data_IF_006422935273
#
_entry.id   IF_006422935273
#
_cell.length_a   1.000
_cell.length_b   1.000
_cell.length_c   1.000
_cell.angle_alpha   90.00
_cell.angle_beta   90.00
_cell.angle_gamma   90.00
#
_symmetry.space_group_name_H-M   'P 1'
#
loop_
_entity.id
_entity.type
_entity.pdbx_description
1 polymer ?
#
# COMPACT_ATOMS: atom_id res chain seq x y z
N UNK A 1 -31.65 3.99 18.02
CA UNK A 1 -31.41 2.65 18.68
C UNK A 1 -31.72 1.48 17.69
N UNK A 2 -30.89 0.52 17.60
CA UNK A 2 -31.43 -0.94 17.49
C UNK A 2 -29.69 -1.50 17.22
N UNK A 3 -29.69 -2.75 17.94
CA UNK A 3 -28.34 -3.14 18.75
C UNK A 3 -28.24 -4.63 17.94
N UNK A 4 -27.31 -5.66 17.74
CA UNK A 4 -27.17 -6.95 17.48
C UNK A 4 -26.31 -7.61 15.76
N UNK A 5 -25.39 -8.13 15.78
CA UNK A 5 -25.08 -9.05 16.48
C UNK A 5 -23.45 -9.24 16.34
N UNK A 6 -23.01 -10.02 17.01
CA UNK A 6 -21.61 -10.67 16.98
C UNK A 6 -21.41 -12.04 16.29
N UNK A 7 -19.78 -12.55 15.50
CA UNK A 7 -19.37 -13.42 15.30
C UNK A 7 -17.98 -13.39 16.11
N UNK A 8 -17.31 -13.86 16.56
CA UNK A 8 -16.31 -14.42 17.28
C UNK A 8 -15.81 -16.00 16.95
N UNK A 9 -14.86 -16.06 16.02
CA UNK A 9 -13.08 -16.92 16.47
C UNK A 9 -12.56 -17.07 15.19
N UNK A 10 -11.52 -16.64 15.66
CA UNK A 10 -10.04 -17.31 15.43
C UNK A 10 -8.86 -16.78 15.60
N UNK A 11 -7.97 -17.51 16.50
CA UNK A 11 -6.97 -17.33 17.07
C UNK A 11 -5.50 -16.74 16.31
N UNK A 12 -5.11 -15.53 16.58
CA UNK A 12 -3.65 -15.16 15.98
C UNK A 12 -2.94 -14.66 17.17
N UNK A 13 -1.67 -15.09 17.04
CA UNK A 13 -0.30 -15.15 18.20
C UNK A 13 -0.11 -13.53 18.94
N UNK A 14 0.42 -14.10 19.84
CA UNK A 14 0.77 -12.50 20.94
C UNK A 14 2.20 -11.69 20.50
N UNK A 15 1.66 -10.44 19.90
CA UNK A 15 2.65 -9.74 20.24
C UNK A 15 2.65 -8.65 18.85
N UNK A 16 1.77 -8.25 17.97
CA UNK A 16 1.94 -7.14 17.37
C UNK A 16 0.50 -6.18 17.31
N UNK A 17 0.74 -5.07 18.49
CA UNK A 17 -0.32 -4.56 18.18
C UNK A 17 -0.41 -3.54 16.99
N UNK A 18 -1.74 -3.75 16.34
CA UNK A 18 -2.06 -3.28 15.04
C UNK A 18 -2.43 -2.10 15.46
N UNK A 19 -2.68 -1.09 14.93
CA UNK A 19 -3.45 0.30 15.06
C UNK A 19 -4.39 0.05 14.65
N UNK A 20 -5.48 -0.36 15.09
CA UNK A 20 -6.95 -0.63 14.52
C UNK A 20 -7.43 0.48 15.88
N UNK A 21 -6.89 1.78 14.86
CA UNK A 21 -8.15 2.99 15.20
C UNK A 21 -9.24 2.59 14.24
N UNK A 22 -9.78 2.63 14.76
CA UNK A 22 -11.12 2.63 14.43
C UNK A 22 -11.44 4.42 14.75
N UNK A 23 -10.76 4.94 13.99
CA UNK A 23 -10.30 6.77 14.12
C UNK A 23 -11.93 7.40 13.79
N UNK A 24 -12.75 7.68 15.22
CA UNK A 24 -13.68 8.70 15.39
C UNK A 24 -12.95 9.30 14.75
N UNK A 25 -13.31 10.25 13.72
CA UNK A 25 -13.32 11.31 12.60
C UNK A 25 -14.38 12.32 13.09
N UNK A 26 -13.74 13.42 13.66
CA UNK A 26 -14.80 14.50 13.68
C UNK A 26 -15.00 14.77 12.80
N UNK A 27 -15.71 14.87 11.90
CA UNK A 27 -16.61 15.54 10.95
C UNK A 27 -17.03 17.02 11.70
N UNK A 28 -16.49 18.23 11.01
CA UNK A 28 -16.96 19.35 11.40
C UNK A 28 -17.71 19.77 9.80
N UNK A 29 -18.68 20.33 10.08
CA UNK A 29 -20.11 20.95 9.52
C UNK A 29 -20.18 22.14 10.11
N UNK A 30 -19.88 23.24 8.82
CA UNK A 30 -19.87 24.19 9.29
C UNK A 30 -20.95 24.65 7.95
N UNK A 31 -22.10 25.22 8.91
CA UNK A 31 -23.19 25.85 8.04
C UNK A 31 -23.10 27.54 8.21
N UNK A 32 -23.30 28.24 7.37
CA UNK A 32 -23.15 29.26 6.91
C UNK A 32 -24.50 30.05 5.36
N UNK A 33 -24.48 31.47 6.09
CA UNK A 33 -24.77 31.96 4.56
C UNK A 33 -23.90 32.54 4.46
N UNK A 34 -23.74 32.64 3.02
CA UNK A 34 -22.73 33.30 2.28
C UNK A 34 -23.30 34.72 2.15
N UNK A 35 -22.02 36.05 2.56
CA UNK A 35 -22.76 37.71 3.16
C UNK A 35 -23.30 38.08 1.69
N UNK A 36 -24.05 38.26 1.56
CA UNK A 36 -24.68 39.64 0.21
C UNK A 36 -25.54 38.28 -0.37
N UNK A 37 -25.78 36.87 0.10
CA UNK A 37 -26.34 35.85 -1.15
C UNK A 37 -27.50 35.23 0.02
N UNK A 38 -28.20 34.61 -0.83
CA UNK A 38 -29.26 33.81 -0.13
C UNK A 38 -28.81 32.04 -0.18
N UNK A 39 -27.64 32.01 -0.72
CA UNK A 39 -26.93 30.71 -0.72
C UNK A 39 -26.44 30.34 0.78
N UNK A 40 -27.18 29.01 1.06
CA UNK A 40 -26.78 27.93 2.48
C UNK A 40 -25.47 27.29 1.97
N UNK A 41 -24.52 27.50 2.60
CA UNK A 41 -23.51 26.69 2.34
C UNK A 41 -23.08 25.52 3.93
N UNK A 42 -23.24 23.87 3.87
CA UNK A 42 -22.48 23.19 4.79
C UNK A 42 -21.20 22.96 4.07
N UNK A 43 -20.29 22.70 4.81
CA UNK A 43 -18.93 22.42 4.51
C UNK A 43 -18.16 21.34 5.61
N UNK A 44 -18.22 19.91 4.77
CA UNK A 44 -17.15 19.30 5.09
C UNK A 44 -16.05 18.40 5.05
N UNK A 45 -15.23 19.10 6.42
CA UNK A 45 -13.81 18.98 6.62
C UNK A 45 -13.86 17.37 7.21
N UNK A 46 -12.68 16.82 6.42
CA UNK A 46 -11.75 16.17 6.97
C UNK A 46 -10.30 16.31 7.05
N UNK A 47 -9.59 16.63 8.31
CA UNK A 47 -8.67 17.18 8.25
C UNK A 47 -7.49 15.91 7.88
N UNK A 48 -7.53 14.28 8.23
CA UNK A 48 -6.69 14.26 7.71
C UNK A 48 -7.29 12.41 7.05
N UNK A 49 -6.72 12.26 6.22
CA UNK A 49 -7.30 11.15 4.81
C UNK A 49 -6.52 9.92 5.55
N UNK A 50 -6.87 8.98 5.82
CA UNK A 50 -6.96 7.80 6.33
C UNK A 50 -6.99 7.08 5.18
N UNK A 51 -5.95 5.41 4.91
CA UNK A 51 -6.40 4.99 4.01
C UNK A 51 -7.71 3.98 3.81
N UNK A 52 -8.44 3.79 4.87
CA UNK A 52 -9.44 3.67 5.37
C UNK A 52 -11.22 4.14 4.26
N UNK A 53 -10.21 5.26 4.18
CA UNK A 53 -11.15 6.34 3.15
C UNK A 53 -11.00 6.41 1.35
N UNK A 54 -10.29 4.93 1.22
CA UNK A 54 -10.00 4.79 -0.17
C UNK A 54 -11.29 4.69 -0.82
N UNK A 55 -11.70 5.31 -1.95
CA UNK A 55 -12.52 4.88 -2.55
C UNK A 55 -14.26 4.91 -1.58
N UNK A 56 -14.42 5.88 -1.02
CA UNK A 56 -15.35 6.37 -0.29
C UNK A 56 -15.86 7.62 -0.70
N UNK A 57 -17.30 7.53 -0.52
CA UNK A 57 -18.27 8.27 -1.48
C UNK A 57 -19.03 9.14 -0.48
N UNK A 58 -18.14 10.60 -0.68
CA UNK A 58 -19.11 11.54 0.36
C UNK A 58 -20.08 11.93 -0.53
N UNK A 59 -21.13 12.35 0.02
CA UNK A 59 -22.47 12.87 -0.50
C UNK A 59 -22.76 14.20 0.05
N UNK A 60 -22.47 15.24 -0.99
CA UNK A 60 -23.98 16.85 -0.39
C UNK A 60 -24.76 16.32 -1.01
N UNK A 61 -26.08 16.23 -0.19
CA UNK A 61 -27.79 15.94 -0.54
C UNK A 61 -28.25 17.47 0.21
N UNK A 62 -29.20 18.17 -1.11
CA UNK A 62 -29.79 19.48 -0.83
C UNK A 62 -30.88 19.11 -0.92
N UNK A 63 -31.90 19.27 -0.09
CA UNK A 63 -33.66 19.33 0.49
C UNK A 63 -33.93 20.28 0.56
N UNK A 64 -34.83 21.11 -0.06
CA UNK A 64 -36.26 22.07 0.40
C UNK A 64 -36.90 21.08 1.02
N UNK A 65 -37.43 21.53 2.14
CA UNK A 65 -38.28 21.10 3.20
C UNK A 65 -39.64 21.31 2.77
N UNK A 66 -40.12 21.90 2.23
CA UNK A 66 -41.01 23.39 1.53
C UNK A 66 -41.88 22.90 0.99
N UNK A 67 -41.09 21.86 0.04
CA UNK A 67 -41.84 20.75 -1.29
C UNK A 67 -41.57 20.07 -1.11
N UNK A 68 -42.88 18.93 -0.67
CA UNK A 68 -43.44 17.76 -0.53
C UNK A 68 -43.03 16.73 -1.51
N UNK A 69 -42.45 17.26 -2.89
CA UNK A 69 -42.62 16.87 -3.66
C UNK A 69 -41.33 16.88 -4.62
N UNK A 70 -40.82 17.59 -4.10
CA UNK A 70 -39.06 18.42 -4.59
C UNK A 70 -37.98 17.00 -4.15
N UNK A 71 -37.64 16.37 -5.12
CA UNK A 71 -36.30 15.09 -5.06
C UNK A 71 -35.40 16.19 -4.82
N UNK A 72 -34.40 15.99 -4.01
CA UNK A 72 -33.35 16.02 -3.62
C UNK A 72 -32.25 16.46 -4.41
N UNK A 73 -31.42 17.13 -4.40
CA UNK A 73 -30.18 17.42 -5.20
C UNK A 73 -29.27 16.40 -4.78
N UNK A 74 -28.52 15.68 -5.45
CA UNK A 74 -27.50 14.91 -4.45
C UNK A 74 -26.14 15.37 -5.35
N UNK A 75 -24.93 15.82 -4.85
CA UNK A 75 -23.43 15.53 -5.96
C UNK A 75 -22.77 14.96 -4.78
N UNK A 76 -21.89 13.56 -4.95
CA UNK A 76 -20.56 12.90 -5.33
C UNK A 76 -19.60 12.91 -5.00
N UNK A 77 -18.41 13.19 -4.49
CA UNK A 77 -17.03 13.08 -4.36
C UNK A 77 -16.47 11.86 -4.04
N UNK A 78 -15.59 11.36 -4.89
CA UNK A 78 -14.96 9.88 -4.69
C UNK A 78 -13.44 10.00 -4.30
N UNK A 79 -13.05 9.50 -2.87
CA UNK A 79 -11.60 10.02 -2.65
C UNK A 79 -11.21 8.91 -3.08
N UNK A 80 -10.15 9.36 -4.36
CA UNK A 80 -8.74 8.59 -4.68
C UNK A 80 -7.76 8.93 -3.98
N UNK A 81 -6.80 7.87 -3.83
CA UNK A 81 -5.50 8.51 -2.80
C UNK A 81 -4.44 7.42 -3.38
N UNK A 82 -2.86 8.37 -3.65
CA UNK A 82 -1.96 7.87 -3.39
C UNK A 82 -1.40 7.37 -2.30
N UNK A 83 -0.88 5.98 -2.26
CA UNK A 83 -0.43 5.31 -1.23
C UNK A 83 0.48 4.70 -1.02
N UNK A 84 1.82 4.97 -0.12
CA UNK A 84 2.65 4.17 0.44
C UNK A 84 2.56 2.69 0.21
N UNK A 85 3.98 1.61 -0.25
CA UNK A 85 3.83 0.77 0.20
C UNK A 85 3.49 0.15 1.52
N UNK A 86 3.10 -0.54 2.61
CA UNK A 86 2.96 -0.98 3.64
C UNK A 86 3.63 -2.27 4.24
N UNK A 87 4.10 -2.92 2.84
CA UNK A 87 4.81 -4.30 3.73
C UNK A 87 5.88 -4.25 1.96
N UNK A 88 7.01 -4.79 2.61
CA UNK A 88 7.89 -5.23 1.25
C UNK A 88 9.07 -6.67 2.27
N UNK A 89 8.64 -7.70 0.96
CA UNK A 89 9.36 -9.01 2.06
C UNK A 89 10.09 -9.44 0.23
N UNK A 90 11.13 -9.81 0.26
CA UNK A 90 12.42 -10.68 -0.38
C UNK A 90 12.51 -11.78 -0.03
N UNK A 91 11.89 -12.90 -0.57
CA UNK A 91 11.85 -14.43 -0.48
C UNK A 91 12.86 -14.98 -1.61
N UNK A 92 12.97 -16.19 -1.36
CA UNK A 92 13.53 -17.10 -2.22
C UNK A 92 15.53 -17.34 -2.31
N UNK A 93 16.07 -16.46 -0.98
CA UNK A 93 16.84 -17.10 -0.32
C UNK A 93 16.72 -17.34 1.40
N UNK A 94 17.37 -18.81 1.96
CA UNK A 94 17.14 -18.69 2.88
C UNK A 94 18.11 -19.37 3.72
N UNK A 95 19.05 -19.02 2.88
CA UNK A 95 20.34 -19.63 3.45
C UNK A 95 21.88 -19.19 2.29
N UNK A 96 22.72 -20.20 2.73
CA UNK A 96 23.84 -19.89 1.25
C UNK A 96 23.31 -20.82 -0.48
N UNK A 97 23.63 -19.94 -0.94
CA UNK A 97 23.48 -20.09 -2.32
C UNK A 97 24.42 -20.64 -3.00
N UNK A 98 24.72 -21.70 -4.24
CA UNK A 98 25.34 -21.93 -5.17
C UNK A 98 26.15 -21.10 -6.28
N UNK A 99 27.65 -20.78 -6.36
CA UNK A 99 28.10 -20.03 -7.38
C UNK A 99 27.37 -20.45 -8.56
N UNK A 100 27.39 -19.69 -10.12
CA UNK A 100 26.79 -19.96 -10.94
C UNK A 100 25.26 -20.71 -11.13
N UNK A 101 24.59 -20.90 -9.73
CA UNK A 101 23.51 -21.11 -9.82
C UNK A 101 22.40 -20.84 -9.86
N UNK A 102 21.26 -20.49 -10.93
CA UNK A 102 20.65 -19.37 -11.13
C UNK A 102 19.51 -19.70 -10.23
N UNK A 103 19.04 -18.63 -9.13
CA UNK A 103 18.14 -19.35 -8.20
C UNK A 103 17.22 -17.75 -8.25
N UNK A 104 15.84 -18.63 -8.01
CA UNK A 104 14.77 -17.59 -7.97
C UNK A 104 14.33 -16.33 -6.63
N UNK A 105 14.40 -15.41 -6.87
CA UNK A 105 14.18 -14.28 -5.77
C UNK A 105 12.61 -13.62 -6.05
N UNK A 106 11.85 -13.71 -5.28
CA UNK A 106 10.36 -12.89 -5.48
C UNK A 106 10.57 -11.66 -4.28
N UNK A 107 10.47 -10.47 -4.46
CA UNK A 107 9.49 -9.53 -3.73
C UNK A 107 8.12 -9.32 -3.64
N UNK A 108 7.92 -9.27 -2.98
CA UNK A 108 6.21 -9.01 -2.54
C UNK A 108 5.97 -7.78 -1.90
N UNK A 109 5.09 -6.94 -2.49
CA UNK A 109 4.79 -5.42 -1.96
C UNK A 109 3.18 -5.26 -1.56
N UNK A 110 3.22 -4.98 -0.56
CA UNK A 110 1.72 -5.17 -0.18
C UNK A 110 1.16 -3.55 -0.13
N UNK A 111 0.20 -3.20 -0.07
CA UNK A 111 -0.73 -2.13 0.11
C UNK A 111 -0.31 -0.47 -0.67
N UNK A 112 0.33 -0.79 -1.90
CA UNK A 112 0.57 0.44 -2.54
C UNK A 112 -0.37 0.63 -3.56
N UNK A 113 -0.26 1.96 -3.46
CA UNK A 113 -1.47 2.52 -4.73
C UNK A 113 -0.86 3.57 -5.16
N UNK A 114 -0.67 4.08 -6.65
CA UNK A 114 -1.22 3.16 -7.71
C UNK A 114 -0.10 2.04 -7.73
N UNK A 115 -0.28 0.91 -8.96
CA UNK A 115 0.93 -0.33 -8.77
C UNK A 115 2.14 0.49 -8.47
N UNK A 116 3.15 0.21 -7.32
CA UNK A 116 4.28 0.45 -7.37
C UNK A 116 5.04 -0.33 -8.53
N UNK A 117 6.80 0.58 -8.62
CA UNK A 117 7.62 -0.08 -9.20
C UNK A 117 8.36 -0.63 -8.32
N UNK A 118 8.33 -1.98 -8.55
CA UNK A 118 9.82 -2.72 -7.63
C UNK A 118 11.19 -2.90 -8.81
N UNK A 119 12.17 -2.46 -7.94
CA UNK A 119 13.56 -2.80 -8.60
C UNK A 119 14.34 -3.71 -7.79
N UNK A 120 15.12 -4.37 -8.08
CA UNK A 120 16.36 -5.50 -7.77
C UNK A 120 17.69 -4.19 -7.53
N UNK A 121 18.18 -4.86 -6.23
CA UNK A 121 19.63 -4.13 -6.62
C UNK A 121 20.67 -5.01 -5.58
N UNK A 122 21.75 -5.12 -6.28
CA UNK A 122 23.28 -5.59 -5.18
C UNK A 122 24.44 -4.57 -5.23
N UNK A 123 24.64 -4.37 -4.07
CA UNK A 123 25.12 -2.78 -3.21
C UNK A 123 24.81 -1.49 -4.57
N UNK A 124 24.16 -1.72 -4.15
CA UNK A 124 23.24 0.06 -4.83
C UNK A 124 23.41 -0.49 -6.18
N UNK A 125 23.88 -1.05 -7.11
CA UNK A 125 23.63 -1.51 -8.41
C UNK A 125 22.59 -2.37 -8.69
N UNK A 126 21.02 -1.73 -9.77
CA UNK A 126 19.90 -2.10 -10.07
C UNK A 126 20.39 -3.60 -11.66
N UNK A 127 19.47 -4.26 -10.85
CA UNK A 127 19.15 -5.77 -11.68
C UNK A 127 17.94 -5.26 -11.88
N UNK A 128 17.95 -5.87 -13.75
CA UNK A 128 16.55 -6.17 -14.36
C UNK A 128 15.82 -7.08 -13.22
N UNK A 129 14.51 -6.95 -13.17
CA UNK A 129 13.88 -8.03 -13.14
C UNK A 129 13.49 -9.13 -13.99
N UNK A 130 13.01 -10.76 -13.76
CA UNK A 130 12.79 -11.36 -14.63
C UNK A 130 10.98 -11.31 -15.25
N UNK A 131 9.90 -11.10 -14.23
CA UNK A 131 9.01 -10.72 -14.20
C UNK A 131 8.65 -9.87 -13.14
N UNK A 132 7.07 -9.36 -13.53
CA UNK A 132 6.22 -8.60 -12.64
C UNK A 132 4.18 -8.92 -12.58
N UNK A 133 3.76 -9.04 -11.65
CA UNK A 133 2.58 -9.63 -11.62
C UNK A 133 1.90 -8.31 -10.21
N UNK A 134 0.58 -8.23 -10.10
CA UNK A 134 -0.28 -7.80 -9.29
C UNK A 134 -1.76 -8.41 -9.25
N UNK A 135 -2.14 -8.17 -8.42
CA UNK A 135 -3.37 -9.22 -7.75
C UNK A 135 -4.65 -8.51 -8.38
N UNK A 136 -5.67 -9.55 -8.26
CA UNK A 136 -6.89 -9.00 -9.20
C UNK A 136 -7.66 -7.24 -8.30
N UNK A 137 -7.11 -7.48 -7.36
CA UNK A 137 -7.46 -6.25 -6.32
C UNK A 137 -6.49 -5.03 -6.32
N UNK A 138 -5.14 -5.08 -6.80
CA UNK A 138 -4.23 -4.51 -6.57
C UNK A 138 -3.57 -4.22 -5.76
N UNK A 139 -3.68 -4.86 -5.08
CA UNK A 139 -3.45 -4.86 -3.79
C UNK A 139 -1.60 -5.15 -3.34
N UNK A 140 -1.50 -6.39 -3.78
CA UNK A 140 -0.25 -6.68 -4.16
C UNK A 140 0.35 -6.75 -5.15
N UNK A 141 1.53 -6.28 -5.55
CA UNK A 141 2.45 -6.34 -6.74
C UNK A 141 3.53 -7.72 -5.80
N UNK A 142 4.01 -8.32 -6.57
CA UNK A 142 5.21 -9.43 -7.11
C UNK A 142 5.99 -9.46 -8.07
N UNK A 143 7.04 -9.05 -7.88
CA UNK A 143 8.09 -9.02 -8.56
C UNK A 143 9.32 -9.81 -8.78
N UNK A 144 9.71 -10.48 -9.83
CA UNK A 144 10.65 -11.66 -9.59
C UNK A 144 11.83 -11.66 -10.37
N UNK A 145 13.18 -12.06 -9.83
CA UNK A 145 13.94 -12.11 -10.22
C UNK A 145 15.21 -13.64 -9.90
N UNK A 146 15.43 -13.67 -11.33
CA UNK A 146 16.37 -14.92 -11.66
C UNK A 146 17.49 -14.37 -11.15
N UNK A 147 18.24 -14.79 -10.73
CA UNK A 147 19.73 -14.52 -9.63
C UNK A 147 20.66 -15.30 -9.81
N UNK A 148 21.30 -15.35 -10.85
CA UNK A 148 22.88 -16.25 -10.48
C UNK A 148 23.91 -15.99 -9.79
N UNK A 149 24.20 -16.04 -8.47
CA UNK A 149 24.92 -15.25 -8.05
C UNK A 149 26.87 -15.81 -8.44
N UNK A 150 27.77 -14.92 -8.56
CA UNK A 150 29.53 -15.24 -8.55
C UNK A 150 29.67 -15.46 -6.93
N UNK A 151 30.96 -16.18 -7.22
CA UNK A 151 32.05 -16.21 -5.70
C UNK A 151 32.31 -14.66 -5.43
N UNK A 152 32.09 -13.93 -6.42
CA UNK A 152 32.73 -12.13 -5.79
C UNK A 152 31.23 -11.42 -5.16
N UNK A 153 30.03 -12.60 -5.28
CA UNK A 153 28.87 -11.90 -4.68
C UNK A 153 29.13 -12.18 -3.16
N UNK A 154 29.88 -12.84 -2.48
CA UNK A 154 29.83 -13.09 -1.15
C UNK A 154 30.12 -11.93 -0.13
N UNK A 155 28.95 -11.89 0.61
CA UNK A 155 28.81 -10.83 1.54
C UNK A 155 28.29 -9.31 0.91
N UNK A 156 27.77 -9.68 -0.61
CA UNK A 156 27.20 -8.29 -0.92
C UNK A 156 25.67 -8.14 -0.46
N UNK A 157 25.15 -7.02 -0.82
CA UNK A 157 23.71 -6.80 -0.31
C UNK A 157 22.97 -6.85 -1.39
N UNK A 158 21.62 -8.25 -1.42
CA UNK A 158 20.74 -8.15 -2.45
C UNK A 158 19.37 -7.75 -2.06
N UNK A 159 18.64 -6.66 -2.65
CA UNK A 159 17.83 -5.86 -2.14
C UNK A 159 16.98 -5.72 -3.03
N UNK A 160 15.22 -5.72 -2.85
CA UNK A 160 14.62 -5.12 -3.64
C UNK A 160 13.65 -3.78 -2.82
N UNK A 161 13.41 -2.90 -3.70
CA UNK A 161 12.91 -1.83 -3.40
C UNK A 161 11.58 -1.68 -4.39
N UNK A 162 10.46 -0.80 -3.45
CA UNK A 162 8.79 -0.82 -3.66
C UNK A 162 9.06 0.78 -4.04
N UNK A 163 8.19 1.44 -5.19
CA UNK A 163 8.46 2.87 -4.94
C UNK A 163 6.87 3.49 -5.73
N UNK A 164 6.00 3.88 -4.85
CA UNK A 164 4.56 4.34 -5.45
C UNK A 164 4.87 5.57 -6.49
N UNK A 165 4.31 5.85 -7.74
CA UNK A 165 4.60 6.84 -8.77
C UNK A 165 3.68 7.91 -8.15
N UNK A 166 4.37 8.98 -8.49
CA UNK A 166 3.96 10.48 -7.94
C UNK A 166 4.62 10.52 -6.23
N UNK A 167 4.81 9.81 -5.58
CA UNK A 167 5.19 9.71 -4.25
C UNK A 167 6.96 9.98 -3.91
N UNK A 168 6.99 10.40 -3.75
CA UNK A 168 8.54 11.20 -3.17
C UNK A 168 9.37 10.35 -1.96
N UNK A 169 8.45 10.24 -1.02
CA UNK A 169 8.43 9.65 0.57
C UNK A 169 7.53 8.21 0.38
N UNK A 170 7.91 7.64 1.58
CA UNK A 170 7.24 6.25 1.60
C UNK A 170 8.02 5.29 1.05
N UNK A 171 8.83 5.43 0.67
CA UNK A 171 9.45 3.64 -0.42
C UNK A 171 9.96 3.00 0.67
N UNK A 172 9.79 1.96 0.40
CA UNK A 172 10.32 0.28 1.36
C UNK A 172 11.47 -0.27 0.62
N UNK A 173 12.38 -0.61 1.28
CA UNK A 173 13.21 -1.91 0.81
C UNK A 173 13.44 -2.72 1.61
N UNK A 174 13.40 -4.33 1.44
CA UNK A 174 14.31 -5.66 2.23
C UNK A 174 14.76 -6.18 1.32
N UNK A 175 15.87 -7.25 2.11
CA UNK A 175 17.07 -7.45 1.55
C UNK A 175 17.81 -8.32 2.39
N UNK A 176 18.79 -9.07 2.02
CA UNK A 176 19.87 -10.08 2.37
C UNK A 176 21.20 -9.94 2.03
N UNK A 177 22.02 -10.56 2.83
CA UNK A 177 23.16 -10.31 3.06
C UNK A 177 23.32 -11.61 2.11
N UNK A 178 24.06 -11.81 1.32
CA UNK A 178 24.53 -13.15 0.40
C UNK A 178 25.63 -13.72 1.12
N UNK A 179 25.28 -15.03 1.18
CA UNK A 179 26.12 -16.14 1.48
C UNK A 179 26.30 -16.76 0.41
N UNK A 180 27.65 -16.92 -0.39
CA UNK A 180 27.82 -17.82 -1.38
C UNK A 180 29.00 -19.01 -1.26
N UNK A 181 28.66 -20.18 -1.67
CA UNK A 181 29.18 -21.30 -1.29
C UNK A 181 29.58 -21.57 -3.09
N UNK A 182 31.00 -21.76 -3.07
CA UNK A 182 31.60 -22.27 -4.51
C UNK A 182 32.56 -23.62 -4.34
N UNK A 183 31.99 -24.62 -4.82
CA UNK A 183 32.62 -25.88 -4.85
C UNK A 183 33.79 -25.97 -5.89
N UNK A 184 34.01 -25.28 -7.11
CA UNK A 184 35.15 -25.04 -8.06
C UNK A 184 35.77 -23.59 -8.53
N UNK A 185 35.28 -22.50 -7.91
CA UNK A 185 35.74 -21.15 -8.66
C UNK A 185 37.41 -21.33 -8.54
N UNK A 186 37.99 -21.77 -8.76
CA UNK A 186 39.84 -21.96 -8.88
C UNK A 186 40.48 -23.04 -9.76
N UNK A 187 39.82 -23.53 -10.46
CA UNK A 187 40.52 -24.50 -11.16
C UNK A 187 40.52 -23.23 -13.03
#
# INVERSE_FOLDING_TARGET
MSSGNTYNNDELYPGQRTPSSAGKYSVKTDEGVVPGTTKIVNTLTIPSLQRQHLHQSFVCNAANSDLEKAVPITAAVIVDMTLPPMLISLTGINGPVSANVGTKVTCRVVGARPQPTVTFWLDGRPIKPSSERSSHDGNVTESSLLFTPTAEDQGRFLSCRAETPGLLQGKLEDGVKLEVHCEYCGL
#
